data_IF_417326768552
#
_entry.id   IF_417326768552
#
_cell.length_a   1.000
_cell.length_b   1.000
_cell.length_c   1.000
_cell.angle_alpha   90.00
_cell.angle_beta   90.00
_cell.angle_gamma   90.00
#
_symmetry.space_group_name_H-M   'P 1'
#
loop_
_entity.id
_entity.type
_entity.pdbx_description
1 polymer ?
#
# COMPACT_ATOMS: atom_id res chain seq x y z
N UNK A 1 -14.79 3.17 17.87
CA UNK A 1 -14.72 3.92 17.50
C UNK A 1 -13.10 4.65 17.55
N UNK A 2 -12.52 4.02 18.94
CA UNK A 2 -11.13 4.35 19.37
C UNK A 2 -10.20 3.76 18.48
N UNK A 3 -10.49 2.64 17.44
CA UNK A 3 -9.42 2.35 16.78
C UNK A 3 -9.15 2.73 14.98
N UNK A 4 -9.09 3.70 15.13
CA UNK A 4 -8.67 4.61 14.14
C UNK A 4 -8.46 5.87 14.48
N UNK A 5 -7.45 5.85 15.79
CA UNK A 5 -6.65 7.04 16.23
C UNK A 5 -5.61 6.81 15.61
N UNK A 6 -5.14 5.64 15.27
CA UNK A 6 -4.10 4.81 14.57
C UNK A 6 -3.58 5.57 13.50
N UNK A 7 -4.53 5.67 12.62
CA UNK A 7 -4.28 6.85 11.07
C UNK A 7 -3.41 7.83 11.20
N UNK A 8 -2.14 7.96 10.39
CA UNK A 8 -1.83 9.39 10.86
C UNK A 8 -2.45 10.35 9.50
N UNK A 9 -2.71 9.61 8.34
CA UNK A 9 -3.19 10.69 7.25
C UNK A 9 -4.14 9.58 6.14
N UNK A 10 -4.52 10.22 5.00
CA UNK A 10 -5.28 9.44 4.10
C UNK A 10 -5.22 10.37 2.90
N UNK A 11 -4.99 9.62 2.24
CA UNK A 11 -5.36 10.56 0.61
C UNK A 11 -6.04 9.94 -0.41
N UNK A 12 -6.77 10.01 -1.57
CA UNK A 12 -7.31 9.69 -2.59
C UNK A 12 -7.45 10.20 -3.76
N UNK A 13 -7.78 9.57 -4.47
CA UNK A 13 -7.76 10.39 -6.00
C UNK A 13 -8.42 9.14 -6.70
N UNK A 14 -9.30 9.54 -8.05
CA UNK A 14 -9.88 9.55 -8.81
C UNK A 14 -8.95 9.11 -9.71
N UNK A 15 -8.91 8.09 -11.24
CA UNK A 15 -8.20 7.99 -12.44
C UNK A 15 -8.68 8.74 -13.51
N UNK A 16 -8.20 9.44 -14.17
CA UNK A 16 -8.78 10.13 -15.62
C UNK A 16 -9.59 8.78 -16.12
N UNK A 17 -10.14 9.57 -16.93
CA UNK A 17 -10.91 8.38 -17.86
C UNK A 17 -9.96 8.03 -18.90
N UNK A 18 -8.94 8.21 -19.40
CA UNK A 18 -7.64 7.86 -20.14
C UNK A 18 -7.31 6.87 -19.50
N UNK A 19 -6.43 7.05 -18.26
CA UNK A 19 -6.35 6.40 -17.60
C UNK A 19 -7.13 4.69 -17.46
N UNK A 20 -7.82 4.65 -17.00
CA UNK A 20 -9.24 3.61 -16.84
C UNK A 20 -9.07 2.68 -17.76
N UNK A 21 -9.47 3.49 -19.19
CA UNK A 21 -10.13 3.10 -20.54
C UNK A 21 -8.64 2.59 -20.87
N UNK A 22 -6.91 2.69 -20.75
CA UNK A 22 -5.74 2.14 -21.00
C UNK A 22 -5.61 0.89 -20.15
N UNK A 23 -6.27 0.58 -19.21
CA UNK A 23 -5.92 -0.49 -18.10
C UNK A 23 -7.25 -1.55 -18.43
N UNK A 24 -8.42 -0.76 -18.51
CA UNK A 24 -9.51 -1.99 -18.79
C UNK A 24 -9.21 -3.05 -20.47
N UNK A 25 -8.71 -2.06 -21.26
CA UNK A 25 -8.85 -2.50 -22.66
C UNK A 25 -10.77 -3.66 -23.16
N UNK A 26 -9.79 -5.29 -22.37
CA UNK A 26 -10.85 -5.94 -22.47
C UNK A 26 -10.91 -6.88 -21.53
N UNK A 27 -10.63 -6.14 -20.57
CA UNK A 27 -10.38 -6.91 -18.99
C UNK A 27 -10.75 -6.29 -17.58
N UNK A 28 -12.03 -6.86 -17.69
CA UNK A 28 -12.72 -6.45 -16.77
C UNK A 28 -11.98 -6.58 -15.04
N UNK A 29 -11.54 -7.54 -15.32
CA UNK A 29 -10.21 -7.27 -13.60
C UNK A 29 -9.94 -5.96 -13.07
N UNK A 30 -9.52 -5.12 -14.33
CA UNK A 30 -8.92 -3.74 -13.91
C UNK A 30 -9.67 -2.71 -13.45
N UNK A 31 -11.40 -2.94 -13.26
CA UNK A 31 -12.33 -2.12 -12.74
C UNK A 31 -11.71 -1.99 -11.21
N UNK A 32 -11.07 -2.70 -10.90
CA UNK A 32 -10.84 -2.81 -9.57
C UNK A 32 -10.23 -1.43 -8.65
N UNK A 33 -9.25 -0.21 -10.05
CA UNK A 33 -8.58 0.32 -9.77
C UNK A 33 -9.27 1.85 -9.80
N UNK A 34 -10.72 2.25 -10.13
CA UNK A 34 -10.88 3.30 -10.38
C UNK A 34 -10.95 4.02 -9.55
N UNK A 35 -10.79 4.31 -8.26
CA UNK A 35 -10.70 4.90 -6.46
C UNK A 35 -9.72 4.15 -6.03
N UNK A 36 -8.88 5.25 -5.78
CA UNK A 36 -7.49 4.78 -4.87
C UNK A 36 -7.79 5.56 -3.51
N UNK A 37 -7.22 5.17 -2.51
CA UNK A 37 -7.19 5.05 -1.00
C UNK A 37 -6.32 5.23 -0.58
N UNK A 38 -5.03 6.00 0.22
CA UNK A 38 -4.26 5.38 0.91
C UNK A 38 -4.34 5.82 2.65
N UNK A 39 -4.33 4.70 3.38
CA UNK A 39 -4.10 4.87 4.46
C UNK A 39 -2.96 4.41 5.18
N UNK A 40 -2.20 5.70 6.04
CA UNK A 40 -0.96 5.89 6.27
C UNK A 40 -0.84 5.53 8.20
N UNK A 41 -0.47 4.08 8.63
CA UNK A 41 -0.03 3.98 10.01
C UNK A 41 0.89 4.29 10.64
N UNK A 42 1.07 4.33 12.28
CA UNK A 42 2.86 4.32 12.59
C UNK A 42 2.92 2.75 12.54
N UNK A 43 2.77 1.77 12.52
CA UNK A 43 3.20 0.65 13.29
C UNK A 43 2.20 -0.51 12.35
N UNK A 44 2.96 -1.70 12.13
CA UNK A 44 2.41 -3.02 11.16
C UNK A 44 1.21 -3.03 11.79
N UNK A 45 1.18 -3.48 12.77
CA UNK A 45 -0.27 -3.95 13.81
C UNK A 45 -0.96 -3.34 13.17
N UNK A 46 -1.16 -1.66 13.02
CA UNK A 46 -2.25 -1.05 12.89
C UNK A 46 -2.43 -1.03 11.67
N UNK A 47 -1.99 -1.49 10.68
CA UNK A 47 -2.57 -2.14 9.72
C UNK A 47 -3.14 -3.07 9.53
N UNK A 48 -2.96 -4.05 9.97
CA UNK A 48 -4.04 -5.39 10.14
C UNK A 48 -5.41 -4.55 10.92
N UNK A 49 -4.99 -4.02 11.86
CA UNK A 49 -6.41 -3.55 12.75
C UNK A 49 -7.06 -2.55 11.68
N UNK A 50 -6.71 -1.66 11.05
CA UNK A 50 -7.13 -1.21 9.59
C UNK A 50 -7.97 -1.88 8.84
N UNK A 51 -7.56 -3.19 8.48
CA UNK A 51 -8.07 -4.11 7.45
C UNK A 51 -9.43 -4.79 8.17
N UNK A 52 -9.04 -5.32 9.50
CA UNK A 52 -10.27 -5.71 9.98
C UNK A 52 -11.27 -4.80 10.14
N UNK A 53 -11.05 -3.70 10.48
CA UNK A 53 -12.11 -3.10 10.33
C UNK A 53 -12.78 -2.59 8.87
N UNK A 54 -11.61 -2.34 7.51
CA UNK A 54 -12.39 -2.74 6.64
C UNK A 54 -13.52 -3.50 6.49
N UNK A 55 -12.87 -5.03 6.77
CA UNK A 55 -13.38 -6.07 6.69
C UNK A 55 -14.90 -6.23 7.48
N UNK A 56 -14.85 -5.38 8.37
CA UNK A 56 -16.37 -5.50 9.00
C UNK A 56 -17.51 -3.94 8.35
N UNK A 57 -16.73 -3.46 8.04
CA UNK A 57 -17.72 -2.32 7.65
C UNK A 57 -18.11 -1.98 6.17
N UNK A 58 -17.46 -2.85 5.30
CA UNK A 58 -17.44 -2.95 3.91
C UNK A 58 -17.60 -4.06 3.14
N UNK A 59 -18.21 -4.00 1.95
CA UNK A 59 -18.07 -5.57 1.25
C UNK A 59 -16.58 -5.37 0.93
N UNK A 60 -15.69 -6.71 1.11
CA UNK A 60 -14.54 -6.71 0.53
C UNK A 60 -14.11 -7.69 -0.52
N UNK A 61 -13.89 -7.39 -1.54
CA UNK A 61 -13.84 -7.85 -2.59
C UNK A 61 -12.79 -9.02 -2.75
N UNK A 62 -11.43 -8.21 -2.88
CA UNK A 62 -10.38 -8.64 -2.76
C UNK A 62 -8.95 -8.46 -1.17
N UNK A 63 -8.43 -9.31 -0.98
CA UNK A 63 -6.85 -8.55 -0.34
C UNK A 63 -6.02 -9.05 -0.61
N UNK A 64 -4.89 -8.14 -1.10
CA UNK A 64 -3.88 -8.68 -1.51
C UNK A 64 -2.41 -8.43 0.00
N UNK A 65 -1.82 -8.96 0.60
CA UNK A 65 -1.18 -9.04 1.77
C UNK A 65 0.50 -8.94 0.84
N UNK A 66 1.04 -8.02 0.45
CA UNK A 66 2.15 -7.47 0.38
C UNK A 66 3.50 -7.40 1.43
N UNK A 67 2.70 -7.58 2.85
CA UNK A 67 3.69 -7.67 3.83
C UNK A 67 4.09 -9.18 3.90
N UNK A 68 2.84 -10.31 3.97
CA UNK A 68 3.49 -11.49 3.81
C UNK A 68 4.46 -12.06 2.62
N UNK A 69 3.70 -11.59 1.67
CA UNK A 69 4.23 -11.67 0.31
C UNK A 69 4.64 -10.96 -0.78
N UNK A 70 6.32 -10.22 -0.08
CA UNK A 70 6.32 -8.84 -1.25
C UNK A 70 6.43 -8.91 -2.40
N UNK A 71 6.27 -7.89 -3.26
CA UNK A 71 6.78 -8.09 -4.68
C UNK A 71 8.29 -8.06 -4.79
N UNK A 72 8.56 -8.66 -5.96
CA UNK A 72 10.38 -8.52 -6.35
C UNK A 72 11.18 -7.55 -6.34
N UNK A 73 10.03 -5.93 -6.64
CA UNK A 73 10.61 -4.81 -6.56
C UNK A 73 11.30 -4.95 -5.00
N UNK A 74 10.61 -5.58 -4.18
CA UNK A 74 10.78 -5.37 -2.44
C UNK A 74 9.79 -4.35 -1.82
N UNK A 75 8.66 -4.51 -2.81
CA UNK A 75 6.79 -3.09 -2.41
C UNK A 75 6.80 -4.49 -1.59
N UNK A 76 6.42 -3.44 -0.34
CA UNK A 76 5.19 -4.16 0.75
C UNK A 76 4.02 -2.85 0.79
N UNK A 77 3.08 -3.19 0.73
CA UNK A 77 1.52 -3.02 1.23
C UNK A 77 0.44 -3.57 1.76
N UNK A 78 -0.52 -3.52 2.13
CA UNK A 78 -1.95 -4.16 2.34
C UNK A 78 -2.62 -3.93 1.38
N UNK A 79 -3.32 -4.32 0.39
CA UNK A 79 -3.78 -3.57 -1.12
C UNK A 79 -5.76 -4.61 -0.20
N UNK A 80 -6.34 -3.97 -0.18
CA UNK A 80 -8.05 -4.25 0.44
C UNK A 80 -8.84 -3.41 -0.68
N UNK A 81 -9.53 -4.72 -1.78
CA UNK A 81 -10.39 -3.58 -2.70
C UNK A 81 -11.68 -4.01 -2.19
N UNK A 82 -12.55 -2.91 -2.31
CA UNK A 82 -13.77 -2.90 -1.19
C UNK A 82 -15.04 -2.30 -2.82
N UNK A 83 -16.35 -3.07 -2.15
CA UNK A 83 -17.21 -2.77 -3.40
C UNK A 83 -18.34 -1.33 -2.60
N UNK A 84 -18.71 -0.65 -3.10
CA UNK A 84 -18.91 0.86 -2.17
C UNK A 84 -20.12 1.31 -3.45
N UNK A 85 -21.77 1.30 -3.24
CA UNK A 85 -22.47 1.04 -4.19
C UNK A 85 -22.28 1.54 -5.34
N UNK A 86 -21.69 -0.02 -6.06
CA UNK A 86 -21.90 -0.28 -7.29
C UNK A 86 -20.24 0.09 -7.82
N UNK A 87 -19.49 0.74 -6.98
CA UNK A 87 -18.34 1.75 -7.70
C UNK A 87 -16.84 0.27 -6.79
N UNK A 88 -15.82 -0.10 -7.25
CA UNK A 88 -14.48 -0.82 -6.63
C UNK A 88 -13.40 0.49 -6.39
N UNK A 89 -13.46 0.35 -5.07
CA UNK A 89 -12.47 1.25 -4.18
C UNK A 89 -11.09 0.30 -3.72
N UNK A 90 -9.88 0.73 -4.08
CA UNK A 90 -8.40 0.55 -4.10
C UNK A 90 -8.24 1.15 -2.43
N UNK A 91 -8.06 0.24 -1.45
CA UNK A 91 -7.70 0.87 -0.13
C UNK A 91 -6.04 0.14 0.21
N UNK A 92 -4.84 1.27 -0.42
CA UNK A 92 -3.59 0.94 0.26
C UNK A 92 -3.34 1.50 1.32
N UNK A 93 -2.96 0.10 2.63
CA UNK A 93 -2.36 0.47 3.87
C UNK A 93 -1.34 0.11 3.88
N UNK A 94 -0.51 1.60 4.60
CA UNK A 94 1.21 1.38 4.62
C UNK A 94 1.26 1.92 5.81
N UNK A 95 2.53 1.61 6.74
CA UNK A 95 3.44 2.45 7.60
C UNK A 95 3.79 3.52 6.59
N UNK A 96 4.33 4.59 7.73
CA UNK A 96 5.05 5.56 7.19
C UNK A 96 6.34 5.07 6.01
N UNK A 97 7.38 4.49 6.63
CA UNK A 97 8.29 3.98 6.11
C UNK A 97 7.90 3.33 4.89
N UNK A 98 6.98 2.56 4.83
CA UNK A 98 6.47 1.69 3.62
C UNK A 98 5.88 2.47 2.52
N UNK A 99 5.42 3.71 2.79
CA UNK A 99 4.87 5.09 1.94
C UNK A 99 6.30 5.78 1.57
N UNK A 100 7.06 5.92 2.45
CA UNK A 100 8.25 6.74 2.18
C UNK A 100 9.02 5.94 0.97
N UNK A 101 9.21 4.86 1.22
CA UNK A 101 9.56 4.07 0.09
C UNK A 101 9.04 3.91 -1.58
N UNK A 102 7.79 4.03 -1.08
CA UNK A 102 6.79 3.51 -2.20
C UNK A 102 6.74 4.80 -3.01
N UNK A 103 7.02 6.05 -2.37
CA UNK A 103 6.89 7.14 -3.21
C UNK A 103 8.43 7.37 -3.74
N UNK A 104 9.30 7.32 -3.28
CA UNK A 104 10.61 7.18 -3.68
C UNK A 104 10.96 6.19 -4.73
N UNK A 105 10.80 5.60 -4.74
CA UNK A 105 10.87 4.28 -5.69
C UNK A 105 9.90 5.05 -7.66
N UNK A 106 8.22 5.54 -7.23
CA UNK A 106 7.72 5.53 -7.76
C UNK A 106 7.96 7.25 -8.80
N UNK A 107 9.19 7.83 -7.93
CA UNK A 107 9.60 9.20 -8.56
C UNK A 107 10.71 8.48 -9.49
N UNK A 108 12.15 7.53 -9.22
CA UNK A 108 13.35 6.98 -9.33
C UNK A 108 12.39 5.92 -11.10
N UNK A 109 11.09 5.33 -10.94
CA UNK A 109 11.06 4.74 -11.53
C UNK A 109 10.57 5.58 -13.16
N UNK A 110 9.86 6.85 -12.74
CA UNK A 110 9.44 7.97 -13.98
C UNK A 110 10.53 8.46 -14.44
N UNK A 111 11.97 8.33 -13.85
CA UNK A 111 12.98 8.91 -14.91
C UNK A 111 13.66 8.00 -16.08
N UNK A 112 13.26 8.06 -16.90
CA UNK A 112 13.62 7.33 -18.25
C UNK A 112 15.16 8.14 -18.23
N UNK A 113 15.81 6.64 -18.92
CA UNK A 113 17.22 7.12 -19.47
C UNK A 113 18.36 7.15 -18.14
N UNK A 114 18.07 6.21 -17.03
CA UNK A 114 18.93 5.83 -15.68
C UNK A 114 20.23 4.60 -16.25
N UNK A 115 21.11 5.12 -16.40
CA UNK A 115 22.45 4.06 -16.88
C UNK A 115 22.33 3.06 -15.20
N UNK A 116 22.77 2.16 -15.32
CA UNK A 116 22.69 1.15 -14.32
C UNK A 116 20.96 0.73 -13.65
N UNK A 117 19.72 0.24 -14.73
CA UNK A 117 18.89 0.03 -14.38
C UNK A 117 18.85 -1.19 -13.19
N UNK A 118 19.29 -2.25 -13.48
CA UNK A 118 19.63 -3.31 -12.73
C UNK A 118 20.15 -3.26 -11.18
N UNK A 119 21.62 -2.16 -11.45
CA UNK A 119 21.96 -1.82 -9.55
C UNK A 119 21.15 -1.03 -9.43
N UNK A 120 19.91 0.05 -9.76
CA UNK A 120 18.99 0.80 -9.19
C UNK A 120 18.20 -0.02 -8.46
N UNK A 121 17.59 -0.41 -9.22
CA UNK A 121 16.30 -1.59 -8.77
C UNK A 121 17.06 -2.85 -7.69
N UNK A 122 18.01 -3.34 -7.91
CA UNK A 122 18.76 -4.10 -6.40
C UNK A 122 19.24 -3.04 -5.38
N UNK A 123 19.71 -1.88 -5.56
CA UNK A 123 19.56 -1.19 -4.56
C UNK A 123 18.47 -0.60 -3.71
N UNK A 124 17.24 -0.39 -4.71
CA UNK A 124 15.93 -0.30 -3.89
C UNK A 124 14.95 -1.37 -3.33
N UNK A 125 15.00 -2.25 -3.67
CA UNK A 125 14.81 -3.66 -3.01
C UNK A 125 15.83 -3.59 -1.36
N UNK A 126 16.96 -3.44 -1.73
CA UNK A 126 18.05 -3.77 -0.70
C UNK A 126 17.35 -2.77 0.32
N UNK A 127 16.97 -1.54 0.18
CA UNK A 127 16.38 -0.53 0.78
C UNK A 127 14.89 -0.72 1.62
N UNK A 128 14.13 -1.69 0.34
CA UNK A 128 12.60 -2.28 1.26
C UNK A 128 13.46 -2.94 2.05
N UNK A 129 14.00 -4.19 1.97
CA UNK A 129 14.05 -5.05 2.93
C UNK A 129 14.94 -4.07 4.41
N UNK A 130 15.73 -3.26 4.39
CA UNK A 130 15.91 -2.22 5.46
C UNK A 130 14.95 -1.71 6.07
N UNK A 131 13.73 -1.51 5.50
CA UNK A 131 12.40 -0.48 5.77
C UNK A 131 11.84 -1.39 6.30
N UNK A 132 11.47 -2.67 6.10
CA UNK A 132 11.05 -3.77 6.43
C UNK A 132 11.36 -4.22 8.14
N UNK A 133 12.78 -4.21 7.79
CA UNK A 133 13.60 -4.49 9.52
C UNK A 133 13.10 -3.48 10.52
N UNK A 134 13.47 -2.40 10.05
CA UNK A 134 13.37 -0.98 10.84
C UNK A 134 11.68 -1.08 11.27
N UNK A 135 10.52 -1.84 10.64
CA UNK A 135 8.85 -1.42 10.86
C UNK A 135 9.14 -2.30 12.02
N UNK A 136 9.93 -3.83 11.75
CA UNK A 136 9.48 -4.58 12.67
C UNK A 136 10.17 -4.02 14.33
N UNK A 137 11.19 -3.58 14.05
CA UNK A 137 11.90 -2.87 15.36
C UNK A 137 10.92 -1.72 15.99
N UNK A 138 10.41 -0.83 15.03
CA UNK A 138 9.45 0.03 15.91
C UNK A 138 8.30 -0.43 16.20
N UNK A 139 8.20 -2.04 16.02
CA UNK A 139 6.40 -3.21 16.57
C UNK A 139 7.16 -3.60 17.66
N UNK A 140 8.05 -3.70 17.98
CA UNK A 140 9.03 -4.53 19.09
C UNK A 140 9.02 -3.60 19.89
N UNK A 141 9.04 -1.99 19.75
CA UNK A 141 9.46 -1.17 20.62
C UNK A 141 7.84 -0.61 21.25
N UNK A 142 7.05 -0.85 20.23
CA UNK A 142 5.25 -0.62 20.64
C UNK A 142 5.31 -1.59 21.82
N UNK A 143 5.42 -2.92 21.04
CA UNK A 143 4.49 -4.19 21.93
C UNK A 143 5.79 -4.11 23.41
N UNK A 144 7.01 -3.41 23.66
CA UNK A 144 7.45 -2.99 25.01
C UNK A 144 6.83 -1.98 25.52
N UNK A 145 6.11 -0.92 25.60
CA UNK A 145 5.22 0.18 25.87
C UNK A 145 4.16 -0.01 26.04
N UNK A 146 3.67 -0.98 25.05
CA UNK A 146 2.15 -1.14 25.48
C UNK A 146 1.86 -3.08 26.42
N UNK A 147 3.07 -3.45 26.79
CA UNK A 147 3.14 -4.98 27.24
C UNK A 147 3.06 -4.32 28.93
#
# INVERSE_FOLDING_TARGET
>A
MSSLACIQYTTSRIKSPESVLKKIGNDYALLHDIIGVHIICSFVDEMYQVKDWINSSFEVVQVRDYLRHPKPSGYRSLHVIIKVDGCFVEIQVRTIALDFWANLEHQIHYKKDVEDEKLIRSELKRCADEIASLDLSFQTIKDRIEG
#
